data_IF_665703727024
#
_entry.id   IF_665703727024
#
_cell.length_a   1.000
_cell.length_b   1.000
_cell.length_c   1.000
_cell.angle_alpha   90.00
_cell.angle_beta   90.00
_cell.angle_gamma   90.00
#
_symmetry.space_group_name_H-M   'P 1'
#
loop_
_entity.id
_entity.type
_entity.pdbx_description
1 polymer ?
#
# COMPACT_ATOMS: atom_id res chain seq x y z
N UNK A 1 -20.27 -15.36 11.07
CA UNK A 1 -19.99 -14.14 9.93
C UNK A 1 -20.41 -14.92 8.59
N UNK A 2 -21.19 -14.62 7.27
CA UNK A 2 -21.35 -15.34 6.03
C UNK A 2 -20.50 -13.99 5.65
N UNK A 3 -20.38 -14.46 4.32
CA UNK A 3 -19.44 -14.23 2.82
C UNK A 3 -19.78 -12.87 2.72
N UNK A 4 -21.14 -12.12 3.02
CA UNK A 4 -21.42 -11.06 2.49
C UNK A 4 -20.85 -10.09 3.46
N UNK A 5 -21.00 -10.25 4.51
CA UNK A 5 -20.69 -9.78 5.96
C UNK A 5 -19.28 -9.38 5.71
N UNK A 6 -18.71 -10.51 5.74
CA UNK A 6 -17.01 -10.26 5.58
C UNK A 6 -16.54 -9.67 4.86
N UNK A 7 -17.20 -9.82 3.81
CA UNK A 7 -16.42 -8.89 2.40
C UNK A 7 -16.80 -7.50 2.30
N UNK A 8 -18.48 -6.87 2.93
CA UNK A 8 -18.53 -5.37 3.00
C UNK A 8 -17.39 -5.15 4.51
N UNK A 9 -16.74 -5.84 5.23
CA UNK A 9 -16.31 -5.34 6.22
C UNK A 9 -14.28 -4.78 6.02
N UNK A 10 -14.15 -6.38 5.49
CA UNK A 10 -13.17 -6.69 4.63
C UNK A 10 -12.73 -4.88 3.62
N UNK A 11 -13.91 -4.92 2.45
CA UNK A 11 -13.87 -3.55 1.81
C UNK A 11 -14.04 -2.43 2.29
N UNK A 12 -15.10 -2.03 3.78
CA UNK A 12 -14.31 -0.85 4.64
C UNK A 12 -13.35 -1.13 5.11
N UNK A 13 -12.16 -1.25 5.50
CA UNK A 13 -11.15 -1.48 6.09
C UNK A 13 -10.47 -1.25 4.74
N UNK A 14 -10.29 -1.61 3.86
CA UNK A 14 -9.85 -1.32 2.65
C UNK A 14 -9.74 0.22 2.28
N UNK A 15 -10.82 0.67 2.06
CA UNK A 15 -11.39 1.89 1.75
C UNK A 15 -11.01 3.04 3.14
N UNK A 16 -11.04 2.73 4.26
CA UNK A 16 -10.61 3.69 5.03
C UNK A 16 -8.81 3.81 5.00
N UNK A 17 -8.52 2.47 4.45
CA UNK A 17 -6.74 2.74 4.42
C UNK A 17 -6.69 3.77 3.11
N UNK A 18 -7.27 3.60 2.01
CA UNK A 18 -6.98 4.52 1.12
C UNK A 18 -7.41 5.78 1.20
N UNK A 19 -8.56 6.05 2.46
CA UNK A 19 -8.88 7.80 2.44
C UNK A 19 -7.78 7.96 3.69
N UNK A 20 -7.12 7.40 3.81
CA UNK A 20 -5.88 7.57 5.12
C UNK A 20 -4.59 7.98 4.37
N UNK A 21 -4.49 7.13 3.68
CA UNK A 21 -3.52 7.62 2.29
C UNK A 21 -3.51 8.85 1.70
N UNK A 22 -4.98 9.11 1.04
CA UNK A 22 -5.04 10.33 0.00
C UNK A 22 -4.87 11.29 1.27
N UNK A 23 -5.56 11.09 2.77
CA UNK A 23 -4.96 12.19 3.54
C UNK A 23 -3.57 12.84 3.94
N UNK A 24 -2.40 11.66 4.04
CA UNK A 24 -1.01 11.81 4.31
C UNK A 24 -0.61 12.19 2.69
N UNK A 25 -0.94 12.08 1.86
CA UNK A 25 -0.59 12.54 0.48
C UNK A 25 -0.93 13.90 -0.21
N UNK A 26 -2.21 14.39 0.99
CA UNK A 26 -2.37 16.03 0.81
C UNK A 26 -1.23 16.94 2.00
N UNK A 27 -1.33 16.35 3.11
CA UNK A 27 0.12 16.63 3.93
C UNK A 27 0.77 16.86 2.96
N UNK A 28 1.35 15.96 2.69
CA UNK A 28 3.03 15.44 1.81
C UNK A 28 3.07 16.79 0.81
N UNK A 29 1.77 17.04 -0.01
CA UNK A 29 1.92 18.32 -1.12
C UNK A 29 2.30 19.36 -0.13
N UNK A 30 1.81 19.80 0.92
CA UNK A 30 1.85 20.74 1.99
C UNK A 30 3.63 20.81 1.75
N UNK A 31 4.20 19.64 2.82
CA UNK A 31 5.32 19.91 3.31
C UNK A 31 6.64 19.72 1.93
N UNK A 32 6.06 19.13 0.79
CA UNK A 32 6.69 19.09 -0.99
C UNK A 32 6.99 20.53 -1.38
N UNK A 33 5.60 21.58 -0.98
CA UNK A 33 5.61 23.16 -1.23
C UNK A 33 6.52 23.70 -0.54
N UNK A 34 6.61 23.63 0.90
CA UNK A 34 7.50 23.92 1.89
C UNK A 34 9.07 23.65 1.62
N UNK A 35 9.37 22.47 1.08
CA UNK A 35 10.64 22.13 0.69
C UNK A 35 11.26 22.40 -0.58
N UNK A 36 10.43 22.84 -1.60
CA UNK A 36 10.65 23.44 -2.85
C UNK A 36 10.89 24.58 -2.71
N UNK A 37 10.22 25.49 -2.17
CA UNK A 37 10.64 26.82 -1.73
C UNK A 37 12.00 27.22 -0.68
N UNK A 38 12.07 25.82 0.07
CA UNK A 38 13.52 26.25 0.66
C UNK A 38 14.79 26.41 -0.14
N UNK A 39 16.15 26.99 0.50
CA UNK A 39 17.23 26.87 0.23
C UNK A 39 18.15 25.08 0.99
N UNK A 40 17.36 24.57 1.84
CA UNK A 40 18.05 23.77 2.17
C UNK A 40 18.39 22.36 1.24
N UNK A 41 19.46 22.31 0.68
CA UNK A 41 20.41 21.45 -0.29
C UNK A 41 19.88 20.03 0.11
N UNK A 42 19.88 19.35 1.75
CA UNK A 42 19.14 18.00 1.78
C UNK A 42 17.75 17.93 1.95
N UNK A 43 17.05 19.00 1.94
CA UNK A 43 15.55 18.96 2.03
C UNK A 43 15.33 18.73 0.14
N UNK A 44 16.10 19.57 -0.66
CA UNK A 44 15.45 19.27 -1.82
C UNK A 44 16.22 18.17 -2.18
N UNK A 45 16.97 17.64 -2.01
CA UNK A 45 17.12 15.93 -2.17
C UNK A 45 16.19 15.05 -2.03
N UNK A 46 14.90 15.29 -1.14
CA UNK A 46 14.10 14.68 -0.71
C UNK A 46 12.93 15.02 -1.65
N UNK A 47 12.92 16.03 -2.31
CA UNK A 47 11.79 16.20 -3.55
C UNK A 47 11.65 14.80 -4.51
N UNK A 48 12.63 14.57 -5.09
CA UNK A 48 12.28 13.08 -5.83
C UNK A 48 11.61 12.14 -5.53
N UNK A 49 12.19 11.37 -3.54
CA UNK A 49 11.38 10.64 -3.49
C UNK A 49 10.13 10.55 -2.39
N UNK A 50 9.80 11.92 -1.92
CA UNK A 50 8.54 12.64 -1.56
C UNK A 50 7.72 12.88 -2.85
N UNK A 51 7.92 12.85 -4.55
CA UNK A 51 7.10 13.33 -5.22
C UNK A 51 6.67 11.81 -5.83
N UNK A 52 7.53 10.45 -5.32
CA UNK A 52 7.32 9.00 -5.82
C UNK A 52 6.13 8.82 -4.54
N UNK A 53 6.14 9.43 -3.43
CA UNK A 53 5.37 8.84 -1.99
C UNK A 53 4.10 9.59 -2.44
N UNK A 54 3.74 10.75 -3.13
CA UNK A 54 2.90 11.49 -3.12
C UNK A 54 1.78 10.40 -3.96
N UNK A 55 2.43 10.45 -5.28
CA UNK A 55 1.92 9.90 -6.43
C UNK A 55 1.27 8.09 -6.53
N UNK A 56 2.06 7.35 -4.98
CA UNK A 56 1.61 6.23 -4.43
C UNK A 56 0.51 6.46 -3.75
N UNK A 57 0.49 7.72 -2.45
CA UNK A 57 -0.51 7.95 -1.52
C UNK A 57 -1.82 8.09 -2.47
N UNK A 58 -1.48 9.55 -2.93
CA UNK A 58 -2.81 9.83 -3.86
C UNK A 58 -3.20 9.18 -4.95
N UNK A 59 -2.38 8.29 -5.93
CA UNK A 59 -2.83 7.81 -7.02
C UNK A 59 -3.67 6.10 -6.63
N UNK A 60 -2.47 5.70 -5.73
CA UNK A 60 -2.67 3.90 -5.14
C UNK A 60 -3.95 4.05 -4.05
N UNK A 61 -3.82 5.15 -3.07
CA UNK A 61 -5.00 5.09 -2.22
C UNK A 61 -6.34 5.57 -3.03
N UNK A 62 -6.61 6.32 -4.18
CA UNK A 62 -7.49 6.44 -5.15
C UNK A 62 -8.46 5.87 -5.76
N UNK A 63 -6.86 4.88 -5.99
CA UNK A 63 -7.36 3.54 -6.92
C UNK A 63 -8.76 2.48 -6.12
N UNK A 64 -8.02 2.34 -4.81
CA UNK A 64 -8.48 1.59 -3.76
C UNK A 64 -10.15 2.08 -3.58
N UNK A 65 -9.62 3.39 -3.36
CA UNK A 65 -11.43 3.89 -2.78
C UNK A 65 -12.66 3.24 -4.31
N UNK A 66 -11.67 3.60 -5.82
CA UNK A 66 -12.95 3.51 -6.67
C UNK A 66 -12.89 1.94 -6.62
N UNK A 67 -11.83 0.94 -6.85
CA UNK A 67 -11.64 -0.17 -7.40
C UNK A 67 -12.70 -1.32 -6.41
N UNK A 68 -12.27 -0.94 -5.36
CA UNK A 68 -12.55 -2.01 -4.22
C UNK A 68 -13.79 -2.04 -3.52
N UNK A 69 -15.11 -1.21 -3.80
CA UNK A 69 -16.16 -1.06 -3.32
C UNK A 69 -16.89 -2.06 -4.89
N UNK A 70 -16.39 -1.54 -5.80
CA UNK A 70 -16.79 -2.43 -7.23
C UNK A 70 -16.97 -4.06 -7.05
N UNK A 71 -15.47 -3.80 -7.01
CA UNK A 71 -15.18 -5.58 -6.95
C UNK A 71 -15.91 -6.57 -6.05
N UNK A 72 -16.46 -5.80 -4.49
CA UNK A 72 -17.08 -6.33 -3.92
C UNK A 72 -18.10 -6.72 -4.08
N UNK A 73 -19.06 -5.89 -4.71
CA UNK A 73 -20.42 -6.00 -5.38
C UNK A 73 -20.28 -7.31 -6.39
N UNK A 74 -19.32 -7.33 -7.03
CA UNK A 74 -19.31 -8.45 -8.29
C UNK A 74 -19.37 -9.33 -7.35
N UNK A 75 -18.43 -9.54 -6.60
CA UNK A 75 -17.93 -10.78 -5.58
C UNK A 75 -19.21 -11.32 -4.50
N UNK A 76 -20.18 -10.08 -4.28
CA UNK A 76 -21.37 -10.91 -3.67
C UNK A 76 -22.16 -11.20 -4.91
N UNK A 77 -22.17 -10.48 -5.73
CA UNK A 77 -23.63 -11.25 -6.82
C UNK A 77 -22.92 -12.71 -7.18
N UNK A 78 -21.65 -12.19 -7.80
CA UNK A 78 -21.42 -13.69 -7.90
C UNK A 78 -21.57 -14.90 -7.13
N UNK A 79 -21.59 -14.69 -6.01
CA UNK A 79 -21.59 -15.79 -4.56
C UNK A 79 -23.27 -15.88 -4.56
N UNK A 80 -24.11 -15.02 -5.15
CA UNK A 80 -25.48 -15.76 -4.85
C UNK A 80 -25.80 -16.37 -5.70
N UNK A 81 -24.50 -16.43 -7.21
CA UNK A 81 -25.20 -16.75 -8.46
C UNK A 81 -25.01 -18.37 -8.10
N UNK A 82 -23.34 -18.50 -8.35
CA UNK A 82 -22.37 -19.67 -8.04
C UNK A 82 -21.53 -19.72 -6.85
N UNK A 83 -22.08 -19.91 -5.46
CA UNK A 83 -21.50 -20.32 -4.03
C UNK A 83 -19.70 -19.89 -4.40
N UNK A 84 -19.72 -21.67 -4.90
CA UNK A 84 -18.62 -22.39 -4.87
C UNK A 84 -17.27 -21.45 -6.17
N UNK A 85 -18.06 -20.63 -7.08
CA UNK A 85 -17.36 -20.31 -8.02
C UNK A 85 -16.46 -18.54 -7.85
N UNK A 86 -17.70 -18.47 -6.85
CA UNK A 86 -17.54 -17.12 -6.30
C UNK A 86 -15.88 -17.22 -4.94
N UNK A 87 -15.84 -18.35 -4.25
CA UNK A 87 -15.14 -18.94 -3.24
C UNK A 87 -13.80 -18.50 -3.91
N UNK A 88 -13.72 -19.38 -4.89
CA UNK A 88 -12.49 -20.33 -5.83
C UNK A 88 -11.81 -18.58 -6.34
N UNK A 89 -12.79 -18.27 -6.75
CA UNK A 89 -12.52 -16.82 -7.66
C UNK A 89 -11.63 -15.74 -6.32
N UNK A 90 -12.21 -15.96 -5.47
CA UNK A 90 -11.80 -14.87 -4.25
C UNK A 90 -10.35 -15.70 -3.58
N UNK A 91 -10.47 -16.40 -3.40
CA UNK A 91 -9.37 -17.32 -3.24
C UNK A 91 -7.67 -17.51 -3.96
N UNK A 92 -8.29 -17.42 -5.45
CA UNK A 92 -7.17 -17.66 -6.25
C UNK A 92 -6.62 -15.67 -6.24
N UNK A 93 -7.58 -14.96 -5.78
CA UNK A 93 -7.28 -13.35 -6.15
C UNK A 93 -6.22 -12.74 -5.18
N UNK A 94 -6.84 -13.60 -3.45
CA UNK A 94 -6.15 -13.16 -2.82
C UNK A 94 -4.65 -13.71 -2.54
N UNK A 95 -4.56 -15.30 -2.94
CA UNK A 95 -3.29 -16.19 -2.70
C UNK A 95 -2.07 -15.19 -3.96
N UNK A 96 -2.53 -14.94 -4.78
CA UNK A 96 -1.63 -14.29 -6.17
C UNK A 96 -1.54 -12.82 -5.45
N UNK A 97 -2.24 -12.07 -4.93
CA UNK A 97 -1.75 -10.81 -4.38
C UNK A 97 -1.00 -10.69 -3.23
N UNK A 98 -1.12 -11.86 -2.20
CA UNK A 98 -0.46 -12.36 -1.02
C UNK A 98 1.32 -12.56 -1.16
N UNK A 99 1.43 -13.51 -2.42
CA UNK A 99 2.41 -14.17 -3.08
C UNK A 99 3.27 -12.57 -3.49
N UNK A 100 2.30 -11.56 -4.18
CA UNK A 100 3.28 -10.71 -4.95
C UNK A 100 4.18 -9.83 -3.14
N UNK A 101 2.92 -9.51 -2.28
CA UNK A 101 3.01 -8.74 -1.24
C UNK A 101 4.07 -9.11 -0.38
N UNK A 102 4.02 -10.63 0.21
CA UNK A 102 4.84 -11.24 0.84
C UNK A 102 6.68 -11.21 -0.15
N UNK A 103 6.57 -11.34 -1.11
CA UNK A 103 8.01 -11.13 -1.51
C UNK A 103 8.50 -9.86 -1.64
N UNK A 104 7.88 -8.94 -1.98
CA UNK A 104 8.37 -7.51 -1.53
C UNK A 104 7.97 -7.17 -0.49
N UNK A 105 7.57 -7.76 1.13
CA UNK A 105 7.45 -7.43 2.27
C UNK A 105 8.59 -7.85 2.77
N UNK A 106 9.40 -9.48 2.41
CA UNK A 106 10.15 -10.09 3.14
C UNK A 106 11.72 -9.99 2.54
N UNK A 107 11.94 -9.50 1.01
CA UNK A 107 12.87 -9.38 0.46
C UNK A 107 13.01 -7.84 -0.31
N UNK A 108 12.10 -7.29 -0.88
CA UNK A 108 12.38 -5.80 -1.96
C UNK A 108 12.29 -4.97 -0.99
N UNK A 109 11.62 -4.35 -0.22
CA UNK A 109 11.40 -3.60 0.72
C UNK A 109 12.75 -3.41 1.69
N UNK A 110 12.69 -4.45 2.54
CA UNK A 110 13.98 -4.77 3.59
C UNK A 110 15.49 -4.07 2.65
N UNK A 111 15.81 -4.80 1.63
CA UNK A 111 16.89 -4.82 1.16
C UNK A 111 17.06 -3.00 0.39
N UNK A 112 15.99 -2.76 -0.03
CA UNK A 112 16.14 -1.32 -0.72
C UNK A 112 16.18 -0.34 0.83
N UNK A 113 15.49 -0.86 1.72
CA UNK A 113 15.60 0.15 3.05
C UNK A 113 17.06 0.04 3.57
N UNK A 114 17.52 -1.05 3.38
CA UNK A 114 19.29 -0.86 3.98
C UNK A 114 20.16 -0.49 2.78
N UNK A 115 19.63 -0.24 1.54
CA UNK A 115 20.70 0.32 0.76
C UNK A 115 20.62 2.01 0.68
N UNK A 116 19.65 2.41 0.94
CA UNK A 116 19.08 3.85 0.96
C UNK A 116 19.81 4.09 2.26
N UNK A 117 19.40 3.63 3.81
CA UNK A 117 20.37 3.71 4.81
C UNK A 117 21.93 3.66 5.05
N UNK A 118 22.28 2.63 4.32
CA UNK A 118 24.02 2.74 3.58
C UNK A 118 24.75 3.72 2.75
N UNK A 119 23.36 4.03 1.38
CA UNK A 119 23.91 5.49 0.56
C UNK A 119 24.00 6.96 1.84
N UNK A 120 22.77 7.16 2.69
CA UNK A 120 23.36 7.98 3.47
C UNK A 120 24.73 8.23 4.66
N UNK A 121 25.29 7.10 4.95
CA UNK A 121 26.55 7.60 5.25
C UNK A 121 27.44 7.35 4.69
N UNK A 122 27.70 6.75 3.50
CA UNK A 122 28.75 7.07 2.40
C UNK A 122 29.19 8.14 1.48
N UNK A 123 27.75 8.89 1.15
CA UNK A 123 27.52 10.35 1.01
C UNK A 123 27.97 11.47 1.12
N UNK A 124 29.10 12.34 0.88
CA UNK A 124 29.11 13.42 1.47
C UNK A 124 28.54 14.64 0.83
N UNK A 125 28.00 14.41 -0.28
CA UNK A 125 27.07 15.49 -0.76
C UNK A 125 25.12 15.79 0.13
N UNK A 126 25.08 16.98 0.65
CA UNK A 126 23.82 17.43 1.27
C UNK A 126 22.66 16.81 0.24
N UNK A 127 22.62 17.18 -0.74
CA UNK A 127 21.21 16.99 -1.63
C UNK A 127 21.22 14.92 -1.89
N UNK A 128 22.17 14.45 -1.83
CA UNK A 128 22.05 13.06 -1.94
C UNK A 128 21.86 12.23 -0.88
N UNK A 129 22.27 13.16 0.60
CA UNK A 129 21.90 12.83 1.87
C UNK A 129 20.53 12.57 1.94
N UNK A 130 19.94 14.23 1.29
CA UNK A 130 18.63 13.58 1.13
C UNK A 130 17.81 13.31 0.42
N UNK A 131 18.33 12.86 -0.65
CA UNK A 131 17.64 11.78 -1.42
C UNK A 131 17.18 10.40 -1.00
N UNK A 132 18.81 9.70 -0.31
CA UNK A 132 18.68 8.71 0.15
C UNK A 132 18.02 8.87 1.59
N UNK A 133 17.63 9.63 2.16
CA UNK A 133 16.68 10.03 3.72
C UNK A 133 15.27 9.68 2.55
N UNK A 134 15.01 10.28 1.84
CA UNK A 134 13.56 10.53 1.06
C UNK A 134 13.21 9.37 0.74
N UNK A 135 14.09 8.62 0.29
CA UNK A 135 14.07 6.87 -0.43
C UNK A 135 13.80 6.36 0.88
N UNK A 136 14.67 6.26 2.11
CA UNK A 136 14.15 5.13 3.47
C UNK A 136 12.62 5.51 3.83
N UNK A 137 12.42 6.66 3.66
CA UNK A 137 10.75 7.57 3.92
C UNK A 137 9.83 6.56 3.27
N UNK A 138 10.22 6.76 1.74
CA UNK A 138 9.14 6.33 0.83
C UNK A 138 9.00 4.17 0.87
N UNK A 139 10.46 3.69 1.18
CA UNK A 139 10.47 2.17 1.17
C UNK A 139 9.53 1.80 2.76
N UNK A 140 9.66 2.73 3.67
CA UNK A 140 9.01 2.55 4.92
C UNK A 140 7.89 2.64 4.78
N UNK A 141 6.80 3.75 3.68
CA UNK A 141 5.78 4.31 4.08
C UNK A 141 4.99 3.13 2.74
N UNK A 142 5.61 2.45 2.08
CA UNK A 142 5.18 1.48 1.17
C UNK A 142 5.24 -0.04 1.82
N UNK A 143 6.47 -0.03 2.70
CA UNK A 143 6.43 -1.29 3.63
C UNK A 143 5.28 -1.57 4.50
N UNK A 144 4.78 -0.35 5.30
CA UNK A 144 3.46 -0.15 6.27
C UNK A 144 2.44 -0.53 5.20
N UNK A 145 2.29 0.35 4.35
CA UNK A 145 0.76 0.21 3.13
C UNK A 145 0.75 -1.02 2.81
N UNK A 146 1.71 -2.06 2.57
CA UNK A 146 1.48 -3.29 1.77
C UNK A 146 1.71 -4.08 2.97
N UNK A 147 2.22 -4.07 4.22
CA UNK A 147 1.75 -5.26 4.84
C UNK A 147 0.80 -5.07 5.27
N UNK A 148 -0.36 -4.03 5.54
CA UNK A 148 -1.35 -3.80 6.35
C UNK A 148 -2.66 -4.38 5.35
N UNK A 149 -2.36 -4.15 3.99
CA UNK A 149 -3.17 -4.73 3.03
C UNK A 149 -2.85 -6.78 3.04
N UNK A 150 -1.23 -7.28 2.95
CA UNK A 150 -1.37 -8.57 2.91
C UNK A 150 -1.64 -9.01 4.17
N UNK A 151 -1.89 -8.31 5.45
CA UNK A 151 -2.31 -8.99 6.83
C UNK A 151 -3.76 -9.26 6.80
N UNK A 152 -4.71 -8.39 6.08
CA UNK A 152 -6.05 -8.14 5.78
C UNK A 152 -6.55 -9.36 4.67
N UNK A 153 -5.45 -9.52 3.83
CA UNK A 153 -6.02 -10.14 2.82
C UNK A 153 -4.86 -11.59 3.25
N UNK A 154 -4.62 -12.21 4.12
CA UNK A 154 -4.45 -13.48 4.58
C UNK A 154 -5.65 -13.95 4.96
N UNK A 155 -6.42 -12.56 6.12
CA UNK A 155 -6.93 -13.05 7.53
C UNK A 155 -8.57 -13.09 6.63
N UNK A 156 -8.97 -12.60 5.46
CA UNK A 156 -9.56 -13.22 4.26
C UNK A 156 -9.86 -14.13 3.54
N UNK A 157 -8.50 -15.06 3.39
CA UNK A 157 -7.93 -16.31 2.84
C UNK A 157 -8.69 -17.34 3.88
N UNK A 158 -8.12 -17.00 5.10
CA UNK A 158 -8.32 -17.78 6.32
C UNK A 158 -10.00 -18.34 6.64
N UNK A 159 -11.04 -17.32 6.37
CA UNK A 159 -11.97 -17.02 6.38
C UNK A 159 -12.85 -17.72 4.97
N UNK A 160 -12.09 -17.57 3.95
CA UNK A 160 -12.60 -18.50 2.99
C UNK A 160 -12.44 -19.73 2.78
N UNK A 161 -11.05 -20.27 3.88
CA UNK A 161 -11.03 -21.77 3.64
C UNK A 161 -11.71 -22.51 4.64
N UNK A 162 -12.48 -21.87 5.51
CA UNK A 162 -13.04 -21.87 7.07
C UNK A 162 -14.81 -22.16 6.59
N UNK A 163 -15.32 -21.81 5.44
CA UNK A 163 -16.62 -21.68 4.95
C UNK A 163 -16.20 -22.73 3.52
N UNK A 164 -15.66 -22.84 2.79
CA UNK A 164 -15.68 -24.02 1.79
C UNK A 164 -15.71 -25.57 2.58
N UNK A 165 -14.83 -25.38 3.76
CA UNK A 165 -15.28 -26.57 4.14
C UNK A 165 -16.79 -27.36 4.60
#
# INVERSE_FOLDING_TARGET
MDFIEYTSTWVKSEVAQGRIMIGAGIILILVFYNIFRSQHELLKGTLIPISLLIIILIGYGGYILQSRPGHATESIELYSRAKAQAIEKEKLKHINDNKVGETLLRFAYPILMMVAVLILFITPNPYYKGMAFGFVLLFVSAYIIDHGFVSRSSAFLSFLDAIDQ
#
